data_IF_863038541836
#
_entry.id   IF_863038541836
#
_cell.length_a   1.000
_cell.length_b   1.000
_cell.length_c   1.000
_cell.angle_alpha   90.00
_cell.angle_beta   90.00
_cell.angle_gamma   90.00
#
_symmetry.space_group_name_H-M   'P 1'
#
loop_
_entity.id
_entity.type
_entity.pdbx_description
1 polymer ?
#
# COMPACT_ATOMS: atom_id res chain seq x y z
N UNK A 1 -2.51 -23.83 -5.83
CA UNK A 1 -2.27 -24.06 -7.33
C UNK A 1 -1.75 -22.18 -7.37
N UNK A 2 -0.13 -22.29 -8.13
CA UNK A 2 0.40 -21.31 -9.15
C UNK A 2 -0.45 -22.10 -10.52
N UNK A 3 -0.87 -21.40 -11.38
CA UNK A 3 -0.70 -20.40 -11.86
C UNK A 3 -2.25 -19.32 -12.38
N UNK A 4 -2.46 -18.63 -12.12
CA UNK A 4 -3.05 -17.03 -12.43
C UNK A 4 -2.94 -16.38 -13.92
N UNK A 5 -1.15 -16.68 -13.96
CA UNK A 5 -1.12 -15.75 -14.45
C UNK A 5 0.32 -16.16 -15.13
N UNK A 6 0.74 -16.66 -16.65
CA UNK A 6 2.38 -17.38 -16.98
C UNK A 6 3.42 -16.30 -16.28
N UNK A 7 4.68 -16.50 -16.60
CA UNK A 7 5.49 -15.73 -16.35
C UNK A 7 6.06 -14.80 -17.16
N UNK A 8 5.49 -15.02 -18.55
CA UNK A 8 6.04 -13.95 -19.61
C UNK A 8 5.05 -13.19 -19.79
N UNK A 9 3.33 -13.48 -19.06
CA UNK A 9 2.67 -12.30 -19.63
C UNK A 9 2.78 -11.92 -18.18
N UNK A 10 3.56 -11.71 -17.46
CA UNK A 10 4.07 -10.86 -16.17
C UNK A 10 4.91 -9.77 -16.52
N UNK A 11 6.16 -10.23 -17.12
CA UNK A 11 6.85 -9.46 -17.68
C UNK A 11 6.79 -8.49 -18.98
N UNK A 12 5.74 -9.15 -19.62
CA UNK A 12 4.81 -7.88 -20.53
C UNK A 12 4.24 -7.00 -19.77
N UNK A 13 3.75 -7.25 -18.80
CA UNK A 13 3.02 -6.18 -18.24
C UNK A 13 4.06 -4.98 -17.34
N UNK A 14 5.13 -5.51 -16.99
CA UNK A 14 6.29 -5.01 -16.00
C UNK A 14 6.83 -4.06 -16.95
N UNK A 15 6.93 -3.90 -18.34
CA UNK A 15 7.12 -3.01 -19.65
C UNK A 15 6.40 -1.32 -19.26
N UNK A 16 5.47 -1.75 -19.16
CA UNK A 16 4.45 -0.65 -19.30
C UNK A 16 3.84 -0.70 -17.55
N UNK A 17 4.71 -1.06 -16.39
CA UNK A 17 4.08 -0.25 -15.43
C UNK A 17 5.52 0.66 -14.93
N UNK A 18 4.50 1.71 -14.43
CA UNK A 18 5.29 2.98 -13.81
C UNK A 18 6.30 2.43 -12.60
N UNK A 19 6.91 3.17 -12.43
CA UNK A 19 8.33 2.73 -11.44
C UNK A 19 7.95 2.61 -10.17
N UNK A 20 8.36 1.80 -9.31
CA UNK A 20 8.21 1.01 -8.20
C UNK A 20 9.11 2.62 -7.49
N UNK A 21 7.90 2.77 -6.48
CA UNK A 21 8.70 3.95 -5.63
C UNK A 21 9.44 3.15 -4.39
N UNK A 22 10.42 3.84 -4.07
CA UNK A 22 11.43 3.41 -3.16
C UNK A 22 10.98 3.40 -1.87
N UNK A 23 10.23 2.41 -0.77
CA UNK A 23 10.23 2.09 0.26
C UNK A 23 11.03 2.65 1.53
N UNK A 24 12.72 2.14 1.32
CA UNK A 24 13.30 2.19 2.16
C UNK A 24 13.52 4.21 2.47
N UNK A 25 13.86 4.47 0.99
CA UNK A 25 14.05 6.10 1.02
C UNK A 25 12.89 6.38 1.65
N UNK A 26 11.99 6.10 1.48
CA UNK A 26 10.73 7.19 2.06
C UNK A 26 10.97 7.02 3.27
N UNK A 27 10.85 6.12 3.89
CA UNK A 27 11.36 5.76 5.48
C UNK A 27 12.38 6.47 6.08
N UNK A 28 13.29 6.52 5.58
CA UNK A 28 14.92 7.22 5.52
C UNK A 28 14.40 8.83 5.87
N UNK A 29 13.76 9.41 4.57
CA UNK A 29 13.42 10.39 4.22
C UNK A 29 12.63 11.01 5.67
N UNK A 30 11.86 9.98 5.91
CA UNK A 30 10.49 10.48 6.62
C UNK A 30 11.18 10.97 8.21
N UNK A 31 11.90 10.23 8.40
CA UNK A 31 12.48 10.38 10.09
C UNK A 31 13.98 11.36 10.22
N UNK A 32 14.79 11.46 8.92
CA UNK A 32 15.44 12.87 8.65
C UNK A 32 14.71 13.73 8.69
N UNK A 33 13.35 14.23 8.49
CA UNK A 33 12.53 15.62 8.10
C UNK A 33 12.22 15.69 9.80
N UNK A 34 11.70 14.57 10.13
CA UNK A 34 10.68 14.83 11.08
C UNK A 34 11.19 14.50 13.02
N UNK A 35 12.92 13.73 12.89
CA UNK A 35 12.88 13.39 13.65
C UNK A 35 11.93 12.44 14.74
N UNK A 36 11.47 11.77 14.91
CA UNK A 36 10.23 10.72 14.95
C UNK A 36 10.24 9.62 14.04
N UNK A 37 10.25 8.59 14.90
CA UNK A 37 9.85 7.13 13.99
C UNK A 37 8.78 7.10 12.80
N UNK A 38 9.14 6.76 11.34
CA UNK A 38 8.61 6.61 10.29
C UNK A 38 7.54 5.18 10.18
N UNK A 39 6.50 6.24 10.26
CA UNK A 39 5.09 5.61 10.49
C UNK A 39 5.18 4.62 9.41
N UNK A 40 4.53 3.21 9.10
CA UNK A 40 4.24 2.18 8.18
C UNK A 40 2.94 1.96 8.61
N UNK A 41 1.31 2.32 7.85
CA UNK A 41 0.10 2.46 8.25
C UNK A 41 -0.41 1.19 7.60
N UNK A 42 -1.48 0.29 8.06
CA UNK A 42 -1.71 -0.84 7.13
C UNK A 42 -3.21 -0.65 7.18
N UNK A 43 -3.70 -0.82 5.98
CA UNK A 43 -4.62 -0.62 5.43
C UNK A 43 -5.21 -1.92 5.68
N UNK A 44 -6.45 -2.19 6.58
CA UNK A 44 -6.54 -3.74 6.87
C UNK A 44 -8.15 -3.68 7.55
N UNK A 45 -9.09 -4.46 6.79
CA UNK A 45 -9.95 -4.73 6.69
C UNK A 45 -10.83 -5.63 8.32
N UNK A 46 -9.97 -6.80 7.94
CA UNK A 46 -10.27 -8.14 9.03
C UNK A 46 -8.47 -8.74 9.22
N UNK A 47 -8.53 -9.43 10.49
CA UNK A 47 -7.56 -10.29 10.34
C UNK A 47 -8.48 -11.64 10.97
N UNK A 48 -7.45 -13.01 11.01
CA UNK A 48 -7.87 -14.30 11.26
C UNK A 48 -8.31 -14.02 12.76
N UNK A 49 -7.02 -13.15 13.32
CA UNK A 49 -7.34 -13.64 14.64
C UNK A 49 -8.52 -12.40 15.81
N UNK A 50 -8.91 -11.72 14.76
CA UNK A 50 -9.91 -11.05 15.42
C UNK A 50 -10.96 -9.95 14.71
N UNK A 51 -11.24 -11.01 13.54
CA UNK A 51 -12.25 -11.22 12.69
C UNK A 51 -12.79 -9.84 12.02
N UNK A 52 -13.55 -9.18 11.78
CA UNK A 52 -13.88 -7.68 11.02
C UNK A 52 -13.66 -6.33 11.95
N UNK A 53 -12.35 -5.57 11.61
CA UNK A 53 -12.02 -4.33 12.14
C UNK A 53 -12.59 -3.46 12.13
N UNK A 54 -13.08 -3.28 10.68
CA UNK A 54 -13.82 -1.87 10.25
C UNK A 54 -14.61 -2.69 9.45
N UNK A 55 -16.35 -2.49 9.33
CA UNK A 55 -17.43 -2.75 9.06
C UNK A 55 -17.50 -1.77 7.75
N UNK A 56 -17.22 -0.48 7.80
CA UNK A 56 -17.18 0.28 6.61
C UNK A 56 -16.10 0.87 5.97
N UNK A 57 -15.37 -0.39 5.15
CA UNK A 57 -13.84 -0.53 4.75
C UNK A 57 -13.86 0.45 3.81
N UNK A 58 -13.63 1.47 3.19
CA UNK A 58 -13.03 2.04 2.24
C UNK A 58 -11.31 2.50 2.46
N UNK A 59 -10.85 1.39 1.44
CA UNK A 59 -9.69 1.68 1.36
C UNK A 59 -9.08 2.63 0.79
N UNK A 60 -9.60 3.66 0.09
CA UNK A 60 -9.07 4.83 -0.31
C UNK A 60 -9.24 6.01 0.48
N UNK A 61 -10.12 5.83 1.07
CA UNK A 61 -10.42 6.83 2.04
C UNK A 61 -9.11 6.95 3.35
N UNK A 62 -8.94 5.69 3.89
CA UNK A 62 -8.23 5.56 4.57
C UNK A 62 -6.79 5.60 4.42
N UNK A 63 -6.27 5.50 3.58
CA UNK A 63 -5.30 5.04 2.59
C UNK A 63 -4.77 6.90 2.48
N UNK A 64 -5.52 8.00 2.26
CA UNK A 64 -5.61 9.47 2.10
C UNK A 64 -5.74 9.74 3.19
N UNK A 65 -5.97 9.49 4.46
CA UNK A 65 -6.29 9.91 5.89
C UNK A 65 -4.80 9.89 6.37
N UNK A 66 -4.59 8.26 6.52
CA UNK A 66 -2.72 7.97 6.56
C UNK A 66 -1.75 9.16 6.07
N UNK A 67 -2.21 9.23 4.70
CA UNK A 67 -0.99 10.03 3.95
C UNK A 67 -1.03 11.26 4.34
N UNK A 68 -2.46 12.12 4.77
CA UNK A 68 -2.95 13.48 5.48
C UNK A 68 -2.18 13.36 6.66
N UNK A 69 -2.45 12.55 8.03
CA UNK A 69 -1.64 12.19 9.38
C UNK A 69 -0.25 12.05 9.16
N UNK A 70 0.40 11.78 7.91
CA UNK A 70 2.03 11.97 8.06
C UNK A 70 2.66 10.15 8.03
N UNK A 71 1.80 9.58 7.48
CA UNK A 71 2.29 8.16 7.08
C UNK A 71 3.39 8.13 6.56
N UNK A 72 4.75 7.16 6.48
CA UNK A 72 5.85 7.37 5.63
C UNK A 72 5.57 6.44 4.59
N UNK A 73 4.79 5.30 4.63
CA UNK A 73 4.16 4.30 4.38
C UNK A 73 3.05 3.46 3.86
N UNK A 74 2.79 2.96 3.13
CA UNK A 74 1.24 2.12 3.35
C UNK A 74 1.80 0.61 3.30
N UNK A 75 0.79 0.08 4.14
CA UNK A 75 0.90 -1.86 3.92
C UNK A 75 -0.66 -2.24 3.56
N UNK A 76 -0.74 -3.47 3.04
CA UNK A 76 -1.86 -3.93 2.74
C UNK A 76 -1.71 -5.10 3.65
N UNK A 77 -3.02 -6.12 3.67
CA UNK A 77 -2.61 -6.86 4.34
C UNK A 77 -4.80 -7.86 3.88
N UNK A 78 -4.75 -9.19 3.30
CA UNK A 78 -5.38 -9.85 2.99
C UNK A 78 -6.59 -8.68 2.28
N UNK A 79 -5.92 -7.76 1.27
CA UNK A 79 -7.05 -7.51 0.33
C UNK A 79 -7.02 -7.47 -1.17
N UNK A 80 -7.79 -7.15 -1.50
CA UNK A 80 -7.44 -7.67 -3.31
C UNK A 80 -6.30 -6.57 -3.86
N UNK A 81 -5.42 -7.14 -5.05
CA UNK A 81 -5.06 -6.03 -5.82
C UNK A 81 -5.83 -4.69 -6.03
N UNK A 82 -6.95 -5.34 -6.16
CA UNK A 82 -7.57 -3.78 -6.57
C UNK A 82 -7.63 -2.55 -5.81
N UNK A 83 -7.59 -3.30 -4.54
CA UNK A 83 -7.65 -1.84 -3.47
C UNK A 83 -6.09 -0.85 -3.55
N UNK A 84 -5.14 -2.03 -4.23
CA UNK A 84 -3.69 -0.92 -4.18
C UNK A 84 -3.77 -0.11 -5.31
N UNK A 85 -4.64 -0.86 -6.41
CA UNK A 85 -4.82 0.13 -7.83
C UNK A 85 -5.37 1.32 -7.18
N UNK A 86 -6.56 1.15 -6.41
CA UNK A 86 -7.74 2.31 -6.49
C UNK A 86 -6.94 3.56 -5.97
N UNK A 87 -6.35 3.35 -4.32
CA UNK A 87 -5.35 3.81 -3.79
C UNK A 87 -3.96 4.58 -4.84
N UNK A 88 -3.94 4.12 -5.56
CA UNK A 88 -3.13 4.50 -6.59
C UNK A 88 -3.33 5.59 -7.37
N UNK A 89 -4.65 5.36 -7.79
CA UNK A 89 -5.38 5.96 -8.73
C UNK A 89 -5.76 7.02 -7.97
N UNK A 90 -6.52 6.97 -6.87
CA UNK A 90 -6.79 8.35 -6.69
C UNK A 90 -5.75 9.47 -5.29
N UNK A 91 -4.37 8.99 -6.38
CA UNK A 91 -3.50 10.34 -6.23
C UNK A 91 -2.50 9.83 -4.33
N UNK A 92 -3.25 8.81 -4.11
CA UNK A 92 -1.77 8.58 -2.90
C UNK A 92 -0.62 8.83 -3.46
N UNK A 93 0.45 9.51 -2.80
CA UNK A 93 2.00 9.04 -3.09
C UNK A 93 2.71 8.30 -2.71
N UNK A 94 2.51 7.92 -1.13
CA UNK A 94 3.00 7.00 -0.72
C UNK A 94 3.76 5.55 -1.18
N UNK A 95 4.82 5.40 -0.73
CA UNK A 95 5.24 3.80 -0.97
C UNK A 95 4.48 2.96 -0.71
N UNK A 96 3.95 1.78 -1.21
CA UNK A 96 3.15 1.04 -1.10
C UNK A 96 3.75 -0.71 -1.01
N UNK A 97 3.62 -1.14 0.27
CA UNK A 97 3.55 -2.76 -0.18
C UNK A 97 2.82 -3.59 0.35
N UNK A 98 2.27 -4.54 -0.60
CA UNK A 98 1.93 -5.71 -0.26
C UNK A 98 2.03 -7.24 0.37
#
# INVERSE_FOLDING_TARGET
>A
MKEKMPLYRLKGLLDNAPPARDFVAALKASYDRTAVPALIAEVKKASPSQGVLRKNFDPVEIAQAYEKNGAACLKFFQGSFDYLEAIRNAGVKKSMIS
#
